data_IF_795966905297
#
_entry.id   IF_795966905297
#
_cell.length_a   1.000
_cell.length_b   1.000
_cell.length_c   1.000
_cell.angle_alpha   90.00
_cell.angle_beta   90.00
_cell.angle_gamma   90.00
#
_symmetry.space_group_name_H-M   'P 1'
#
loop_
_entity.id
_entity.type
_entity.pdbx_description
1 polymer ?
#
# COMPACT_ATOMS: atom_id res chain seq x y z
N UNK A 1 6.01 24.12 -1.47
CA UNK A 1 5.12 24.15 -0.28
C UNK A 1 5.24 23.08 0.50
N UNK A 2 5.12 23.18 2.09
CA UNK A 2 4.97 21.94 2.73
C UNK A 2 3.57 21.76 3.22
N UNK A 3 3.55 20.20 2.77
CA UNK A 3 2.45 19.56 2.98
C UNK A 3 1.99 19.02 4.72
N UNK A 4 1.47 19.51 5.04
CA UNK A 4 0.80 18.73 6.55
C UNK A 4 0.38 17.41 6.19
N UNK A 5 0.99 16.29 6.96
CA UNK A 5 1.12 14.98 6.77
C UNK A 5 -0.24 14.68 7.61
N UNK A 6 -1.15 13.30 7.25
CA UNK A 6 -2.31 12.91 8.16
C UNK A 6 -2.08 11.36 8.41
N UNK A 7 -1.88 11.26 9.59
CA UNK A 7 -1.54 9.61 10.24
C UNK A 7 -2.86 9.23 10.20
N UNK A 8 -3.57 7.57 9.91
CA UNK A 8 -4.41 7.28 10.45
C UNK A 8 -4.21 5.87 10.53
N UNK A 9 -4.51 5.31 11.74
CA UNK A 9 -4.80 3.78 11.71
C UNK A 9 -5.66 2.95 11.48
N UNK A 10 -5.42 2.27 10.75
CA UNK A 10 -6.48 0.66 10.12
C UNK A 10 -6.57 0.10 10.53
N UNK A 11 -7.38 -0.69 11.20
CA UNK A 11 -7.46 -1.88 11.39
C UNK A 11 -8.47 -3.02 10.88
N UNK A 12 -7.65 -4.31 10.42
CA UNK A 12 -7.89 -5.24 9.40
C UNK A 12 -8.45 -4.66 8.39
N UNK A 13 -7.66 -4.04 7.51
CA UNK A 13 -7.80 -3.27 6.25
C UNK A 13 -7.74 -4.62 5.16
N UNK A 14 -8.95 -4.36 4.32
CA UNK A 14 -9.25 -5.37 3.55
C UNK A 14 -9.68 -6.30 3.77
N UNK A 15 -9.69 -6.81 4.93
CA UNK A 15 -9.90 -8.13 5.34
C UNK A 15 -8.73 -8.70 6.48
N UNK A 16 -7.26 -7.73 6.83
CA UNK A 16 -6.24 -8.40 7.00
C UNK A 16 -6.03 -8.18 8.16
N UNK A 17 -4.64 -8.67 8.73
CA UNK A 17 -4.48 -8.76 10.42
C UNK A 17 -4.40 -7.68 11.22
N UNK A 18 -4.40 -6.98 12.37
CA UNK A 18 -4.22 -5.73 12.96
C UNK A 18 -4.27 -4.61 12.19
N UNK A 19 -3.45 -3.38 13.18
CA UNK A 19 -3.42 -1.93 13.14
C UNK A 19 -2.29 -1.97 12.30
N UNK A 20 -2.58 -1.38 10.86
CA UNK A 20 -1.79 -0.42 9.88
C UNK A 20 -1.58 1.07 10.26
N UNK A 21 -0.43 1.88 9.82
CA UNK A 21 -0.44 3.55 10.03
C UNK A 21 -0.28 3.35 8.23
N UNK A 22 -1.68 4.34 8.41
CA UNK A 22 -1.33 5.42 6.82
C UNK A 22 -1.03 6.64 6.85
N UNK A 23 -0.08 7.46 6.40
CA UNK A 23 0.27 8.73 6.53
C UNK A 23 -0.19 9.43 5.07
N UNK A 24 -1.02 9.84 4.70
CA UNK A 24 -1.11 10.66 3.49
C UNK A 24 -0.58 11.65 2.77
N UNK A 25 0.40 11.25 2.11
CA UNK A 25 1.29 12.22 1.89
C UNK A 25 0.92 13.70 0.57
N UNK A 26 -0.36 13.25 0.03
CA UNK A 26 -0.59 14.28 -0.68
C UNK A 26 -2.48 14.03 -0.29
N UNK A 27 -3.38 15.34 -0.13
CA UNK A 27 -4.64 15.32 -0.48
C UNK A 27 -5.13 15.51 -1.47
N UNK A 28 -6.45 15.45 -1.56
CA UNK A 28 -7.38 15.83 -2.85
C UNK A 28 -7.11 16.54 -3.63
N UNK A 29 -6.91 17.68 -2.86
CA UNK A 29 -6.50 19.05 -3.69
C UNK A 29 -5.02 18.90 -4.61
N UNK A 30 -4.36 18.56 -3.95
CA UNK A 30 -2.98 18.29 -4.63
C UNK A 30 -3.16 17.35 -5.62
N UNK A 31 -3.99 16.16 -5.68
CA UNK A 31 -3.99 15.12 -6.41
C UNK A 31 -4.54 15.31 -7.82
N UNK A 32 -5.29 16.32 -7.78
CA UNK A 32 -6.27 17.28 -9.28
C UNK A 32 -7.12 15.64 -9.63
N UNK A 33 -7.73 15.00 -9.00
CA UNK A 33 -8.23 13.95 -9.77
C UNK A 33 -7.89 12.71 -10.47
N UNK A 34 -6.24 12.70 -10.40
CA UNK A 34 -5.44 12.27 -11.00
C UNK A 34 -5.10 10.57 -10.55
N UNK A 35 -4.94 11.34 -9.02
CA UNK A 35 -4.31 9.96 -8.38
C UNK A 35 -6.10 9.44 -6.96
N UNK A 36 -5.81 8.47 -5.88
CA UNK A 36 -6.70 8.18 -5.56
C UNK A 36 -5.95 8.57 -4.03
N UNK A 37 -4.75 8.00 -4.00
CA UNK A 37 -3.74 8.04 -2.86
C UNK A 37 -2.65 7.87 -3.13
N UNK A 38 -1.58 8.64 -2.38
CA UNK A 38 -0.05 8.96 -2.08
C UNK A 38 0.23 8.75 -0.83
N UNK A 39 0.49 7.47 -0.57
CA UNK A 39 0.82 7.41 1.08
C UNK A 39 2.10 6.40 1.95
N UNK A 40 2.84 6.99 2.73
CA UNK A 40 3.39 6.14 3.28
C UNK A 40 2.48 5.11 4.03
N UNK A 41 2.71 3.89 4.23
CA UNK A 41 2.20 2.46 4.94
C UNK A 41 3.22 2.10 5.71
N UNK A 42 3.08 1.60 7.00
CA UNK A 42 3.56 0.95 7.92
C UNK A 42 3.34 -0.18 8.37
N UNK A 43 3.70 -1.31 7.92
CA UNK A 43 2.73 -2.74 8.87
C UNK A 43 3.97 -3.29 9.65
N UNK A 44 3.40 -3.45 10.96
CA UNK A 44 4.34 -3.75 11.96
C UNK A 44 4.10 -5.36 12.16
N UNK A 45 5.14 -5.90 12.36
CA UNK A 45 5.22 -7.21 12.35
C UNK A 45 3.99 -8.06 13.03
N UNK A 46 3.27 -8.89 11.89
CA UNK A 46 1.93 -9.77 12.07
C UNK A 46 0.91 -9.07 11.49
N UNK A 47 1.29 -7.70 11.14
CA UNK A 47 0.06 -7.19 10.51
C UNK A 47 -0.26 -7.37 8.81
N UNK A 48 -1.02 -6.78 8.43
CA UNK A 48 -1.56 -7.00 6.88
C UNK A 48 -2.17 -6.52 6.45
N UNK A 49 -2.24 -5.84 5.16
CA UNK A 49 -3.73 -5.78 4.20
C UNK A 49 -4.10 -6.94 3.74
N UNK A 50 -5.21 -7.17 3.39
CA UNK A 50 -5.34 -8.54 2.64
C UNK A 50 -5.87 -8.68 1.67
N UNK A 51 -6.18 -9.13 1.23
CA UNK A 51 -6.34 -9.07 -0.50
C UNK A 51 -7.55 -8.38 -1.21
N UNK A 52 -7.36 -7.17 -2.08
CA UNK A 52 -8.09 -6.66 -2.37
C UNK A 52 -8.48 -6.54 -4.44
N UNK A 53 -9.17 -5.73 -4.57
CA UNK A 53 -9.30 -6.09 -5.79
C UNK A 53 -8.86 -4.38 -6.26
N UNK A 54 -8.47 -4.22 -7.27
CA UNK A 54 -8.28 -3.06 -7.94
C UNK A 54 -8.74 -2.59 -9.08
N UNK A 55 -10.28 -2.39 -8.84
CA UNK A 55 -10.67 -1.58 -10.26
C UNK A 55 -10.99 -0.17 -10.89
N UNK A 56 -10.89 0.20 -12.43
CA UNK A 56 -10.41 1.49 -12.40
C UNK A 56 -9.41 2.39 -12.05
N UNK A 57 -8.47 1.72 -11.35
CA UNK A 57 -7.34 2.30 -10.84
C UNK A 57 -5.98 1.40 -10.93
N UNK A 58 -4.66 1.44 -10.67
CA UNK A 58 -3.77 0.53 -10.53
C UNK A 58 -2.98 1.20 -9.09
N UNK A 59 -2.03 0.37 -8.31
CA UNK A 59 -1.46 0.27 -7.21
C UNK A 59 -0.39 0.10 -7.28
N UNK A 60 0.72 0.85 -7.26
CA UNK A 60 2.03 0.98 -6.65
C UNK A 60 2.57 0.96 -5.27
N UNK A 61 3.65 -0.06 -5.19
CA UNK A 61 4.21 -0.52 -3.46
C UNK A 61 5.92 -0.15 -3.98
N UNK A 62 6.52 0.84 -3.21
CA UNK A 62 7.61 0.70 -3.68
C UNK A 62 8.97 0.65 -2.28
N UNK A 63 9.33 -0.38 -1.80
CA UNK A 63 9.73 -1.08 0.02
C UNK A 63 10.75 0.09 0.06
N UNK A 64 10.40 0.25 1.69
CA UNK A 64 11.08 1.46 2.00
C UNK A 64 12.37 0.88 3.01
N UNK A 65 11.38 -0.29 3.77
CA UNK A 65 12.34 -0.92 5.35
C UNK A 65 11.45 -2.16 5.15
N UNK A 66 12.00 -2.90 5.80
CA UNK A 66 11.65 -4.26 5.99
C UNK A 66 11.57 -5.54 5.08
N UNK A 67 11.18 -6.84 5.35
CA UNK A 67 10.37 -7.36 4.18
C UNK A 67 9.24 -7.62 3.97
N UNK A 68 8.56 -8.28 3.27
CA UNK A 68 6.97 -8.19 2.92
C UNK A 68 6.92 -9.29 2.16
N UNK A 69 5.98 -9.84 2.60
CA UNK A 69 5.14 -11.70 1.82
C UNK A 69 3.96 -10.85 1.07
N UNK A 70 4.37 -11.08 -0.28
CA UNK A 70 3.20 -9.90 -1.17
C UNK A 70 2.29 -11.20 -2.10
N UNK A 71 1.61 -10.79 -2.13
CA UNK A 71 0.32 -11.66 -2.89
C UNK A 71 0.44 -11.34 -4.19
N UNK A 72 0.95 -11.84 -5.41
CA UNK A 72 0.48 -10.97 -6.65
C UNK A 72 -0.50 -11.80 -7.53
N UNK A 73 -1.61 -10.60 -7.33
CA UNK A 73 -2.84 -12.00 -8.19
C UNK A 73 -2.43 -13.40 -8.13
N UNK A 74 -1.97 -13.84 -6.88
CA UNK A 74 -2.24 -15.33 -6.90
C UNK A 74 -1.10 -16.20 -6.33
N UNK A 75 0.37 -15.10 -6.83
CA UNK A 75 1.50 -15.42 -6.75
C UNK A 75 2.35 -14.61 -5.91
N UNK A 76 2.68 -15.85 -4.47
CA UNK A 76 3.10 -15.25 -3.35
C UNK A 76 4.82 -15.36 -3.39
N UNK A 77 5.34 -14.37 -2.86
CA UNK A 77 6.73 -13.71 -3.15
C UNK A 77 7.17 -13.19 -2.31
N UNK A 78 8.37 -12.78 -1.90
CA UNK A 78 8.95 -12.15 -0.77
C UNK A 78 8.97 -10.88 -1.70
N UNK A 79 9.08 -9.72 -1.18
CA UNK A 79 9.54 -8.20 -1.20
C UNK A 79 10.95 -7.84 -0.61
N UNK A 80 11.68 -6.68 -0.80
CA UNK A 80 13.10 -5.91 -0.45
C UNK A 80 12.91 -4.71 -0.91
N UNK A 81 13.53 -4.78 0.24
CA UNK A 81 14.00 -3.01 0.07
C UNK A 81 14.41 -2.04 -1.60
N UNK A 82 14.00 -1.66 -1.84
CA UNK A 82 14.27 -0.91 -2.92
C UNK A 82 12.82 -1.67 -4.11
N UNK A 83 12.36 -2.93 -3.89
CA UNK A 83 11.43 -3.81 -4.77
C UNK A 83 10.24 -2.69 -4.80
N UNK A 84 9.91 -2.70 -5.87
CA UNK A 84 8.54 -1.81 -6.33
C UNK A 84 7.57 -2.98 -6.98
N UNK A 85 6.27 -2.83 -6.15
CA UNK A 85 5.15 -4.08 -6.79
C UNK A 85 4.08 -3.06 -7.67
N UNK A 86 3.40 -3.71 -8.68
CA UNK A 86 2.40 -3.30 -9.48
C UNK A 86 1.38 -3.89 -9.85
N UNK A 87 -0.02 -3.78 -9.53
CA UNK A 87 -1.10 -4.32 -9.27
C UNK A 87 -2.15 -3.61 -10.28
N UNK A 88 -2.28 -4.12 -11.72
CA UNK A 88 -2.78 -3.56 -12.35
C UNK A 88 -4.30 -2.87 -12.56
N UNK A 89 -4.89 -2.36 -13.36
CA UNK A 89 -6.09 -2.36 -12.97
C UNK A 89 -6.94 -3.69 -13.36
N UNK A 90 -8.07 -4.07 -12.84
CA UNK A 90 -8.41 -5.61 -12.45
C UNK A 90 -7.99 -6.83 -11.85
N UNK A 91 -6.58 -6.42 -10.99
CA UNK A 91 -5.92 -7.72 -10.65
C UNK A 91 -6.28 -7.35 -9.11
N UNK A 92 -5.79 -8.15 -8.22
CA UNK A 92 -5.71 -8.87 -6.67
C UNK A 92 -4.37 -8.50 -6.66
N UNK A 93 -4.55 -7.34 -4.99
CA UNK A 93 -2.81 -8.21 -4.05
C UNK A 93 -3.59 -7.90 -2.67
N UNK A 94 -2.22 -8.77 -1.90
CA UNK A 94 -2.44 -8.29 -0.03
C UNK A 94 -0.63 -8.54 -0.35
N UNK A 95 -0.53 -7.77 1.06
CA UNK A 95 0.67 -7.85 1.58
C UNK A 95 0.73 -8.20 2.87
N UNK A 96 1.80 -8.39 3.70
CA UNK A 96 1.67 -8.89 5.12
C UNK A 96 3.21 -8.70 5.53
N UNK A 97 3.43 -8.55 6.97
CA UNK A 97 4.82 -8.47 7.26
C UNK A 97 4.90 -9.83 8.74
N UNK A 98 5.63 -10.74 7.85
CA UNK A 98 5.74 -11.97 8.64
C UNK A 98 7.34 -12.02 9.62
N UNK A 99 7.56 -10.41 9.58
CA UNK A 99 9.28 -10.67 10.03
C UNK A 99 9.37 -9.88 11.01
N UNK A 100 10.06 -9.49 11.74
CA UNK A 100 10.60 -8.69 13.13
C UNK A 100 10.45 -7.55 12.99
N UNK A 101 10.66 -6.66 11.82
CA UNK A 101 10.53 -5.18 12.10
C UNK A 101 9.16 -4.82 11.49
N UNK A 102 9.27 -3.19 11.44
CA UNK A 102 8.43 -2.58 10.47
C UNK A 102 8.64 -2.94 8.87
N UNK A 103 7.62 -3.14 8.27
CA UNK A 103 7.60 -3.36 7.03
C UNK A 103 7.11 -2.05 6.43
N UNK A 104 7.90 -1.16 5.43
CA UNK A 104 7.09 0.65 5.45
C UNK A 104 7.50 0.58 3.94
N UNK A 105 6.74 1.13 3.11
CA UNK A 105 6.60 1.36 1.55
C UNK A 105 5.88 2.64 1.64
N UNK A 106 6.25 3.05 0.34
CA UNK A 106 5.04 4.35 -0.93
C UNK A 106 3.77 3.40 -0.87
N UNK A 107 2.50 4.27 -1.08
CA UNK A 107 1.62 3.31 -2.01
C UNK A 107 1.16 4.51 -2.69
N UNK A 108 0.68 4.66 -4.00
CA UNK A 108 0.29 4.99 -5.26
C UNK A 108 -0.95 4.55 -5.95
N UNK A 109 -2.34 5.20 -5.72
CA UNK A 109 -3.34 4.84 -6.81
C UNK A 109 -3.39 5.57 -7.78
N UNK A 110 -3.32 4.86 -8.81
CA UNK A 110 -3.52 5.83 -10.34
C UNK A 110 -5.02 5.44 -10.59
N UNK A 111 -5.73 6.45 -10.95
CA UNK A 111 -7.03 6.51 -11.98
C UNK A 111 -6.71 5.75 -12.59
N UNK A 112 -7.42 4.76 -13.79
CA UNK A 112 -7.29 4.51 -14.86
C UNK A 112 -8.12 5.66 -15.82
N UNK A 113 -7.37 5.60 -17.08
CA UNK A 113 -8.18 6.57 -18.23
C UNK A 113 -9.47 6.18 -18.46
N UNK A 114 -10.56 6.92 -19.06
CA UNK A 114 -11.55 6.63 -19.31
C UNK A 114 -11.61 6.06 -20.53
#
# INVERSE_FOLDING_TARGET
>A
MLIESNTITAKNKAGGKNEIYITHLLSDDEMKGKCKMLAKVVIPPGASIGEHYHYGDSETYHILSGVGTYNDNGDIYEVNVGDTTFCPDGSSHSIENQGTEDLIFIALIIKSPK
#
